data_IF_860230316918
#
_entry.id   IF_860230316918
#
_cell.length_a   1.000
_cell.length_b   1.000
_cell.length_c   1.000
_cell.angle_alpha   90.00
_cell.angle_beta   90.00
_cell.angle_gamma   90.00
#
_symmetry.space_group_name_H-M   'P 1'
#
loop_
_entity.id
_entity.type
_entity.pdbx_description
1 polymer ?
#
# COMPACT_ATOMS: atom_id res chain seq x y z
N UNK A 1 -16.29 -28.68 -13.25
CA UNK A 1 -15.71 -28.28 -12.08
C UNK A 1 -15.56 -26.74 -12.38
N UNK A 2 -16.35 -25.89 -11.79
CA UNK A 2 -16.17 -24.78 -12.26
C UNK A 2 -15.30 -23.20 -11.39
N UNK A 3 -14.88 -22.76 -12.47
CA UNK A 3 -13.73 -22.03 -12.10
C UNK A 3 -13.89 -21.13 -11.03
N UNK A 4 -13.02 -21.06 -10.11
CA UNK A 4 -12.90 -20.09 -9.19
C UNK A 4 -12.40 -18.56 -9.73
N UNK A 5 -12.56 -17.73 -9.75
CA UNK A 5 -11.71 -16.70 -10.16
C UNK A 5 -10.70 -16.02 -9.15
N UNK A 6 -9.83 -16.71 -9.73
CA UNK A 6 -8.61 -16.39 -8.55
C UNK A 6 -8.04 -14.74 -9.35
N UNK A 7 -8.59 -13.73 -8.12
CA UNK A 7 -8.43 -12.35 -8.54
C UNK A 7 -7.19 -11.88 -8.82
N UNK A 8 -6.83 -11.64 -10.11
CA UNK A 8 -5.69 -11.64 -11.08
C UNK A 8 -5.96 -10.05 -10.72
N UNK A 9 -5.08 -9.23 -11.05
CA UNK A 9 -5.04 -7.55 -10.69
C UNK A 9 -5.58 -7.29 -11.69
N UNK A 10 -5.95 -6.38 -12.45
CA UNK A 10 -6.30 -5.86 -13.82
C UNK A 10 -4.74 -5.01 -14.19
N UNK A 11 -4.22 -5.16 -15.55
CA UNK A 11 -3.08 -4.14 -16.17
C UNK A 11 -3.04 -2.80 -15.47
N UNK A 12 -4.31 -2.01 -15.56
CA UNK A 12 -4.42 -0.88 -15.25
C UNK A 12 -4.33 -0.62 -13.78
N UNK A 13 -4.88 -2.13 -13.00
CA UNK A 13 -4.68 -1.25 -11.64
C UNK A 13 -3.63 -1.66 -10.99
N UNK A 14 -2.47 -2.42 -11.93
CA UNK A 14 -1.39 -2.73 -11.36
C UNK A 14 -0.16 -1.49 -11.60
N UNK A 15 -0.35 -0.75 -12.60
CA UNK A 15 -0.12 0.20 -13.05
C UNK A 15 -0.11 1.24 -12.05
N UNK A 16 -1.48 1.76 -11.92
CA UNK A 16 -2.02 2.67 -11.05
C UNK A 16 -1.32 2.91 -9.77
N UNK A 17 -1.27 1.38 -8.62
CA UNK A 17 -0.74 1.29 -7.74
C UNK A 17 0.69 1.55 -7.87
N UNK A 18 1.63 1.17 -9.01
CA UNK A 18 3.46 1.20 -8.82
C UNK A 18 3.71 2.57 -9.39
N UNK A 19 2.49 3.43 -10.35
CA UNK A 19 2.81 4.98 -10.84
C UNK A 19 2.27 6.06 -9.56
N UNK A 20 1.69 5.07 -8.60
CA UNK A 20 1.78 5.59 -6.81
C UNK A 20 2.92 5.78 -6.47
N UNK A 21 3.79 4.33 -6.34
CA UNK A 21 4.50 4.69 -5.24
C UNK A 21 5.41 5.14 -6.23
N UNK A 22 5.86 4.71 -7.39
CA UNK A 22 7.08 5.81 -8.12
C UNK A 22 7.32 7.11 -7.83
N UNK A 23 5.78 7.62 -7.49
CA UNK A 23 5.94 9.57 -7.40
C UNK A 23 6.54 9.55 -6.32
N UNK A 24 6.22 8.74 -5.22
CA UNK A 24 6.25 8.83 -3.27
C UNK A 24 7.58 7.86 -2.38
N UNK A 25 7.78 6.81 -3.16
CA UNK A 25 8.17 5.41 -2.68
C UNK A 25 9.52 6.37 -1.35
N UNK A 26 10.21 7.32 -1.51
CA UNK A 26 10.98 8.02 -0.81
C UNK A 26 10.40 8.94 0.38
N UNK A 27 9.65 9.54 -0.03
CA UNK A 27 8.65 10.14 0.60
C UNK A 27 7.72 8.91 1.94
N UNK A 28 7.20 7.94 1.30
CA UNK A 28 6.35 6.57 2.17
C UNK A 28 7.30 5.94 2.75
N UNK A 29 8.50 5.53 2.09
CA UNK A 29 9.29 4.74 2.85
C UNK A 29 9.70 5.73 4.25
N UNK A 30 10.49 7.00 4.07
CA UNK A 30 11.03 7.66 5.07
C UNK A 30 10.23 7.65 6.06
N UNK A 31 8.70 7.77 5.60
CA UNK A 31 7.29 7.90 6.77
C UNK A 31 7.75 7.06 7.89
N UNK A 32 7.44 5.11 6.57
CA UNK A 32 7.13 4.39 6.95
C UNK A 32 7.88 4.00 8.56
N UNK A 33 9.64 4.22 8.25
CA UNK A 33 10.64 4.19 8.76
C UNK A 33 10.24 5.22 10.02
N UNK A 34 9.95 6.14 10.27
CA UNK A 34 9.52 6.92 11.32
C UNK A 34 8.53 6.80 12.09
N UNK A 35 7.26 6.10 11.48
CA UNK A 35 6.62 5.57 12.02
C UNK A 35 6.34 4.30 12.74
N UNK A 36 7.15 3.47 12.38
CA UNK A 36 6.79 1.96 12.62
C UNK A 36 8.15 1.14 12.50
N UNK A 37 8.94 1.69 12.31
CA UNK A 37 10.38 1.62 11.86
C UNK A 37 10.44 0.29 10.83
N UNK A 38 10.98 -0.59 10.97
CA UNK A 38 11.14 -2.29 9.99
C UNK A 38 10.15 -2.84 9.24
N UNK A 39 8.83 -2.54 10.48
CA UNK A 39 7.77 -2.81 9.80
C UNK A 39 7.10 -2.55 8.93
N UNK A 40 7.86 -0.89 8.71
CA UNK A 40 6.18 -0.51 7.66
C UNK A 40 7.34 -0.55 6.44
N UNK A 41 8.62 -0.60 6.59
CA UNK A 41 9.53 -0.94 5.48
C UNK A 41 9.35 -2.38 4.48
N UNK A 42 9.74 -3.29 5.84
CA UNK A 42 8.88 -4.47 5.33
C UNK A 42 7.90 -4.57 4.64
N UNK A 43 7.02 -4.10 5.24
CA UNK A 43 5.71 -4.33 4.21
C UNK A 43 5.59 -3.86 2.92
N UNK A 44 6.03 -2.58 2.98
CA UNK A 44 6.21 -1.49 1.42
C UNK A 44 6.89 -2.52 0.96
N UNK A 45 7.97 -3.04 1.17
CA UNK A 45 8.92 -3.93 -0.07
C UNK A 45 7.89 -5.22 0.02
N UNK A 46 7.63 -5.80 0.71
CA UNK A 46 6.36 -6.75 0.25
C UNK A 46 5.59 -6.42 -0.46
N UNK A 47 4.72 -5.17 -0.44
CA UNK A 47 4.03 -4.52 -1.66
C UNK A 47 4.49 -4.21 -2.84
N UNK A 48 6.12 -3.95 -2.65
CA UNK A 48 6.62 -4.09 -4.16
C UNK A 48 7.03 -5.58 -4.89
N UNK A 49 7.52 -6.59 -4.03
CA UNK A 49 7.71 -7.92 -4.30
C UNK A 49 6.75 -8.38 -5.30
N UNK A 50 5.29 -7.95 -4.56
CA UNK A 50 4.13 -8.36 -4.90
C UNK A 50 3.44 -7.84 -6.56
N UNK A 51 3.86 -6.57 -6.76
CA UNK A 51 3.63 -5.68 -7.93
C UNK A 51 4.71 -6.06 -8.68
N UNK A 52 6.12 -6.91 -8.69
CA UNK A 52 6.90 -6.89 -9.84
C UNK A 52 6.50 -8.43 -10.31
N UNK A 53 5.69 -9.22 -9.92
CA UNK A 53 4.93 -10.50 -10.30
C UNK A 53 4.61 -10.22 -11.59
N UNK A 54 4.56 -10.96 -12.86
CA UNK A 54 3.91 -10.99 -14.15
C UNK A 54 2.19 -10.99 -13.84
N UNK A 55 1.75 -11.99 -13.15
CA UNK A 55 0.57 -11.71 -12.52
C UNK A 55 0.40 -11.59 -11.28
N UNK A 56 0.47 -10.08 -10.60
CA UNK A 56 0.29 -9.73 -9.18
C UNK A 56 -1.26 -10.37 -8.29
N UNK A 57 -1.14 -10.95 -7.25
CA UNK A 57 -2.55 -11.28 -6.57
C UNK A 57 -2.96 -10.09 -6.25
N UNK A 58 -4.66 -9.81 -6.58
CA UNK A 58 -5.22 -8.56 -6.07
C UNK A 58 -5.52 -8.84 -4.92
N UNK A 59 -5.96 -9.64 -3.88
CA UNK A 59 -5.98 -10.19 -2.65
C UNK A 59 -4.71 -9.44 -1.73
N UNK A 60 -3.66 -9.98 -2.43
CA UNK A 60 -2.47 -9.75 -2.03
C UNK A 60 -1.57 -8.38 -1.52
N UNK A 61 -2.53 -7.76 -2.86
CA UNK A 61 -2.28 -6.27 -3.38
C UNK A 61 -2.60 -5.91 -1.89
N UNK A 62 -4.49 -6.01 -2.43
CA UNK A 62 -5.32 -4.98 -0.84
C UNK A 62 -4.66 -5.25 0.44
N UNK A 63 -4.52 -6.84 0.59
CA UNK A 63 -4.04 -6.80 2.39
C UNK A 63 -3.22 -5.59 2.83
N UNK A 64 -1.63 -6.09 1.68
CA UNK A 64 -0.54 -5.11 2.08
C UNK A 64 -1.20 -3.40 2.12
N UNK A 65 -1.83 -3.49 1.40
CA UNK A 65 -1.89 -1.81 0.97
C UNK A 65 -2.60 -1.35 2.36
N UNK A 66 -3.80 -2.04 2.50
CA UNK A 66 -4.51 -1.78 4.16
C UNK A 66 -3.93 -2.11 5.32
N UNK A 67 -2.81 -3.08 5.38
CA UNK A 67 -1.61 -2.91 6.40
C UNK A 67 -0.69 -1.84 6.09
N UNK A 68 -0.11 -1.12 5.79
CA UNK A 68 0.22 -0.09 5.43
C UNK A 68 -0.31 1.28 6.11
N UNK A 69 -1.93 1.26 5.40
CA UNK A 69 -2.90 2.31 6.13
C UNK A 69 -2.69 2.15 7.46
N UNK A 70 -3.60 0.80 8.08
CA UNK A 70 -3.38 1.12 9.54
C UNK A 70 -1.84 1.33 10.42
N UNK A 71 -1.05 1.39 9.83
CA UNK A 71 0.23 1.65 10.47
C UNK A 71 0.26 3.13 10.81
N UNK A 72 -0.01 3.43 9.27
CA UNK A 72 -0.29 5.25 9.25
C UNK A 72 -1.21 5.62 9.88
N UNK A 73 -2.08 5.08 10.00
CA UNK A 73 -3.51 5.59 11.30
C UNK A 73 -3.13 5.67 12.52
N UNK A 74 -2.03 4.43 12.93
CA UNK A 74 -1.75 4.34 14.41
C UNK A 74 -0.81 5.74 14.76
N UNK A 75 -0.18 5.44 13.58
CA UNK A 75 1.25 6.66 14.26
C UNK A 75 0.78 7.92 14.20
N UNK A 76 -0.41 8.50 13.76
CA UNK A 76 -1.52 9.95 13.43
C UNK A 76 -1.22 10.21 15.04
N UNK A 77 -1.94 9.05 15.90
CA UNK A 77 -1.98 9.37 17.38
C UNK A 77 -0.79 9.67 17.93
N UNK A 78 0.57 9.67 17.54
CA UNK A 78 1.71 9.66 18.32
C UNK A 78 2.53 10.34 17.61
N UNK A 79 2.49 10.86 16.57
CA UNK A 79 3.96 11.96 16.49
C UNK A 79 2.90 13.35 15.28
N UNK A 80 2.59 14.47 16.32
CA UNK A 80 1.96 15.50 15.79
C UNK A 80 3.08 15.87 14.74
N UNK A 81 3.82 16.06 14.68
CA UNK A 81 5.13 16.56 13.53
C UNK A 81 5.07 16.07 12.07
N UNK A 82 4.62 14.84 12.01
CA UNK A 82 3.95 14.12 10.69
C UNK A 82 2.80 13.65 10.38
N UNK A 83 1.72 14.30 11.52
CA UNK A 83 0.25 13.86 10.95
C UNK A 83 -0.28 14.35 9.89
N UNK A 84 0.45 15.65 9.48
CA UNK A 84 -0.02 15.87 7.96
C UNK A 84 0.15 15.04 6.71
N UNK A 85 1.76 14.61 7.02
CA UNK A 85 1.97 13.75 5.95
C UNK A 85 1.20 12.44 5.79
N UNK A 86 1.00 11.59 7.43
CA UNK A 86 0.80 10.62 7.64
C UNK A 86 -1.02 10.31 6.75
N UNK A 87 -1.60 11.92 7.32
CA UNK A 87 -3.11 11.61 7.21
C UNK A 87 -3.02 11.29 5.47
N UNK A 88 -2.04 12.45 4.46
CA UNK A 88 -2.36 12.27 3.66
C UNK A 88 -1.88 10.50 2.64
N UNK A 89 -0.89 10.66 3.19
CA UNK A 89 -0.20 9.19 2.73
C UNK A 89 -1.51 7.96 3.32
N UNK A 90 -2.12 7.83 4.09
CA UNK A 90 -2.85 7.08 4.82
C UNK A 90 -4.67 7.35 3.58
N UNK A 91 -4.67 8.17 3.47
CA UNK A 91 -6.07 8.56 2.60
C UNK A 91 -5.52 8.02 1.16
N UNK A 92 -4.63 8.45 0.40
CA UNK A 92 -3.94 7.92 -0.56
C UNK A 92 -4.17 6.17 -0.54
N UNK A 93 -3.51 5.44 0.07
CA UNK A 93 -3.45 4.13 0.04
C UNK A 93 -4.89 3.55 0.49
N UNK A 94 -5.74 4.23 1.93
CA UNK A 94 -7.11 4.07 1.33
C UNK A 94 -7.74 4.03 -0.11
N UNK A 95 -8.02 5.39 -1.07
CA UNK A 95 -7.99 5.13 -2.30
C UNK A 95 -7.96 4.06 -3.01
N UNK A 96 -6.25 3.49 -2.94
CA UNK A 96 -6.39 2.24 -3.66
C UNK A 96 -6.34 1.80 -3.27
N UNK A 97 -6.40 0.92 -1.61
CA UNK A 97 -7.27 -0.21 -1.56
C UNK A 97 -9.04 -0.47 -2.08
N UNK A 98 -9.58 0.81 -1.79
CA UNK A 98 -11.02 0.85 -2.38
C UNK A 98 -11.42 0.71 -3.99
N UNK A 99 -10.41 1.14 -4.73
CA UNK A 99 -10.26 0.83 -5.74
C UNK A 99 -10.12 -0.80 -6.53
N UNK A 100 -9.48 -1.36 -5.85
CA UNK A 100 -9.21 -2.79 -6.14
C UNK A 100 -9.61 -3.67 -5.02
N UNK A 101 -11.19 -3.47 -4.54
CA UNK A 101 -11.80 -4.03 -3.57
C UNK A 101 -13.34 -4.20 -4.34
N UNK A 102 -13.46 -3.09 -5.74
CA UNK A 102 -14.25 -3.14 -6.52
C UNK A 102 -14.71 -4.50 -7.68
#
# INVERSE_FOLDING_TARGET
MNHMPLFSLSENDATTVRGFLERNDVGLADILDRASGLVGLDLLNDLLVVLAKSEPNRLEVVQLLRAIEALLVAARCQDGELEASLRWHGTRIHDLGALLSR
#
